data_IF_378379451566
#
_entry.id   IF_378379451566
#
_cell.length_a   1.000
_cell.length_b   1.000
_cell.length_c   1.000
_cell.angle_alpha   90.00
_cell.angle_beta   90.00
_cell.angle_gamma   90.00
#
_symmetry.space_group_name_H-M   'P 1'
#
loop_
_entity.id
_entity.type
_entity.pdbx_description
1 polymer ?
#
# COMPACT_ATOMS: atom_id res chain seq x y z
N UNK A 1 37.06 -58.06 -7.15
CA UNK A 1 36.12 -56.02 -7.30
C UNK A 1 36.40 -55.38 -6.20
N UNK A 2 37.72 -54.68 -6.51
CA UNK A 2 38.51 -53.64 -6.93
C UNK A 2 37.34 -52.34 -6.29
N UNK A 3 38.03 -51.27 -6.12
CA UNK A 3 39.59 -50.96 -5.80
C UNK A 3 39.17 -49.76 -4.42
N UNK A 4 40.70 -49.62 -4.12
CA UNK A 4 40.53 -48.59 -2.82
C UNK A 4 41.01 -46.98 -3.22
N UNK A 5 41.06 -46.16 -2.83
CA UNK A 5 41.81 -44.87 -2.95
C UNK A 5 41.12 -43.41 -3.09
N UNK A 6 41.67 -42.25 -2.18
CA UNK A 6 42.47 -42.23 -1.45
C UNK A 6 42.29 -40.50 -1.67
N UNK A 7 42.90 -40.11 0.19
CA UNK A 7 43.11 -38.78 0.51
C UNK A 7 43.13 -37.46 -0.60
N UNK A 8 43.14 -36.31 0.02
CA UNK A 8 44.05 -35.30 -0.05
C UNK A 8 43.16 -34.16 -1.01
N UNK A 9 42.79 -32.63 -1.37
CA UNK A 9 43.57 -31.89 -0.27
C UNK A 9 42.65 -30.57 -0.69
N UNK A 10 42.98 -29.61 0.38
CA UNK A 10 42.54 -28.31 0.36
C UNK A 10 42.76 -27.42 -1.14
N UNK A 11 41.91 -26.64 -1.64
CA UNK A 11 41.99 -25.86 -2.76
C UNK A 11 40.55 -24.81 -2.60
N UNK A 12 41.34 -23.53 -1.81
CA UNK A 12 40.19 -22.21 -1.53
C UNK A 12 40.24 -21.52 -3.12
N UNK A 13 38.95 -21.40 -3.78
CA UNK A 13 38.46 -20.84 -4.69
C UNK A 13 38.18 -19.24 -4.43
N UNK A 14 38.99 -18.31 -4.60
CA UNK A 14 38.73 -17.03 -3.96
C UNK A 14 37.45 -16.51 -4.86
N UNK A 15 36.24 -15.78 -4.40
CA UNK A 15 35.32 -15.23 -4.90
C UNK A 15 36.12 -13.89 -5.27
N UNK A 16 36.46 -13.40 -6.59
CA UNK A 16 37.02 -12.36 -7.27
C UNK A 16 35.77 -11.56 -7.62
N UNK A 17 35.71 -10.18 -6.62
CA UNK A 17 34.53 -9.68 -7.02
C UNK A 17 34.77 -8.46 -7.82
N UNK A 18 34.96 -8.39 -9.25
CA UNK A 18 35.49 -7.64 -10.03
C UNK A 18 34.50 -6.18 -9.84
N UNK A 19 35.28 -5.13 -9.60
CA UNK A 19 34.02 -3.92 -9.50
C UNK A 19 34.05 -3.45 -11.17
N UNK A 20 32.53 -3.53 -12.03
CA UNK A 20 32.66 -2.99 -13.17
C UNK A 20 31.14 -2.07 -13.01
N UNK A 21 31.26 -0.97 -13.01
CA UNK A 21 29.74 -0.08 -13.12
C UNK A 21 28.74 -0.74 -13.95
N UNK A 22 27.87 -0.94 -13.76
CA UNK A 22 26.58 -1.18 -14.90
C UNK A 22 25.88 0.00 -14.87
N UNK A 23 27.03 0.22 -16.48
CA UNK A 23 25.68 0.79 -16.93
C UNK A 23 24.51 1.06 -17.58
N UNK A 24 23.59 1.92 -17.89
CA UNK A 24 22.19 1.86 -17.59
C UNK A 24 21.80 1.12 -19.00
N UNK A 25 20.79 0.27 -19.25
CA UNK A 25 20.71 -0.42 -20.06
C UNK A 25 19.25 -0.43 -20.14
N UNK A 26 18.83 0.69 -21.16
CA UNK A 26 17.16 0.90 -20.73
C UNK A 26 16.59 0.02 -21.73
N UNK A 27 16.21 -1.59 -21.67
CA UNK A 27 15.60 -2.21 -22.15
C UNK A 27 15.26 -3.37 -21.19
N UNK A 28 15.96 -3.05 -19.86
CA UNK A 28 15.27 -4.14 -18.74
C UNK A 28 14.22 -3.35 -17.79
N UNK A 29 13.56 -2.44 -18.16
CA UNK A 29 12.47 -1.34 -17.64
C UNK A 29 10.97 -2.01 -18.63
N UNK A 30 11.23 -2.02 -19.84
CA UNK A 30 10.74 -2.45 -20.79
C UNK A 30 9.82 -3.43 -20.56
N UNK A 31 10.43 -4.55 -20.49
CA UNK A 31 9.78 -5.99 -19.93
C UNK A 31 9.15 -6.58 -19.39
N UNK A 32 9.17 -5.87 -17.76
CA UNK A 32 8.85 -6.22 -16.55
C UNK A 32 7.13 -5.39 -16.59
N UNK A 33 6.99 -4.20 -17.38
CA UNK A 33 5.39 -3.76 -17.82
C UNK A 33 4.30 -4.22 -18.94
N UNK A 34 5.17 -4.97 -19.45
CA UNK A 34 4.22 -5.87 -20.29
C UNK A 34 2.94 -7.13 -19.37
N UNK A 35 3.72 -7.24 -18.53
CA UNK A 35 3.03 -8.46 -17.76
C UNK A 35 2.38 -7.35 -15.93
N UNK A 36 2.52 -6.62 -16.18
CA UNK A 36 2.14 -5.74 -15.17
C UNK A 36 0.93 -5.84 -14.68
N UNK A 37 0.17 -6.08 -13.95
CA UNK A 37 -1.49 -5.69 -12.95
C UNK A 37 -1.88 -4.84 -13.42
N UNK A 38 -1.39 -3.36 -13.35
CA UNK A 38 -1.56 -2.27 -13.80
C UNK A 38 -1.86 -2.52 -15.41
N UNK A 39 -1.09 -2.98 -16.01
CA UNK A 39 -1.77 -2.79 -17.78
C UNK A 39 -2.76 -4.41 -18.27
N UNK A 40 -2.72 -5.75 -17.32
CA UNK A 40 -3.47 -6.23 -17.63
C UNK A 40 -4.97 -5.76 -16.95
N UNK A 41 -5.24 -4.97 -16.03
CA UNK A 41 -6.18 -3.91 -15.25
C UNK A 41 -6.96 -2.84 -16.68
N UNK A 42 -5.93 -2.29 -16.57
CA UNK A 42 -6.17 -1.46 -18.10
C UNK A 42 -6.75 -1.94 -19.25
N UNK A 43 -6.40 -3.38 -19.65
CA UNK A 43 -6.72 -3.91 -20.89
C UNK A 43 -8.39 -4.91 -20.46
N UNK A 44 -8.70 -5.24 -19.00
CA UNK A 44 -9.36 -5.71 -18.45
C UNK A 44 -10.73 -4.81 -18.40
N UNK A 45 -10.65 -3.33 -17.64
CA UNK A 45 -11.32 -2.71 -18.33
C UNK A 45 -12.05 -2.35 -19.06
N UNK A 46 -10.69 -2.22 -20.65
CA UNK A 46 -11.18 -1.99 -21.64
C UNK A 46 -12.27 -2.91 -22.35
N UNK A 47 -12.12 -4.40 -21.97
CA UNK A 47 -13.24 -5.53 -22.11
C UNK A 47 -14.54 -5.21 -21.85
N UNK A 48 -14.00 -4.63 -20.09
CA UNK A 48 -15.39 -4.72 -19.18
C UNK A 48 -16.48 -2.85 -19.89
N UNK A 49 -15.72 -1.65 -20.51
CA UNK A 49 -16.55 -1.07 -20.74
C UNK A 49 -17.05 -1.79 -22.88
N UNK A 50 -16.60 -2.56 -23.12
CA UNK A 50 -16.65 -3.04 -24.49
C UNK A 50 -17.90 -4.11 -24.71
N UNK A 51 -18.42 -4.07 -23.64
CA UNK A 51 -19.59 -5.20 -23.05
C UNK A 51 -20.56 -4.36 -22.95
N UNK A 52 -21.96 -5.01 -23.24
CA UNK A 52 -23.17 -3.89 -23.93
C UNK A 52 -24.00 -3.95 -22.64
N UNK A 53 -24.02 -5.22 -21.37
CA UNK A 53 -24.72 -4.83 -20.23
C UNK A 53 -23.51 -4.49 -18.74
N UNK A 54 -22.46 -4.23 -19.41
CA UNK A 54 -21.15 -4.66 -18.46
C UNK A 54 -20.69 -5.74 -17.37
N UNK A 55 -21.34 -6.92 -18.24
CA UNK A 55 -21.23 -8.10 -17.90
C UNK A 55 -19.98 -8.88 -18.60
N UNK A 56 -18.82 -9.58 -18.10
CA UNK A 56 -17.71 -9.72 -18.48
C UNK A 56 -17.43 -11.35 -17.98
N UNK A 57 -17.48 -12.31 -18.82
CA UNK A 57 -16.60 -13.66 -18.82
C UNK A 57 -15.35 -13.74 -18.41
N UNK A 58 -14.84 -14.09 -17.21
CA UNK A 58 -13.54 -14.21 -16.67
C UNK A 58 -12.58 -15.66 -17.80
N UNK A 59 -13.44 -16.44 -18.28
CA UNK A 59 -12.78 -17.34 -18.97
C UNK A 59 -12.18 -16.55 -20.53
N UNK A 60 -13.24 -15.81 -20.92
CA UNK A 60 -13.22 -14.86 -22.15
C UNK A 60 -11.58 -14.61 -21.81
N UNK A 61 -12.17 -13.37 -20.93
CA UNK A 61 -11.17 -12.64 -20.37
C UNK A 61 -9.58 -12.93 -20.44
N UNK A 62 -9.76 -14.22 -19.81
CA UNK A 62 -8.37 -14.80 -19.41
C UNK A 62 -7.40 -15.16 -20.81
N UNK A 63 -8.65 -15.86 -21.84
CA UNK A 63 -7.91 -16.18 -22.93
C UNK A 63 -7.29 -14.76 -23.99
N UNK A 64 -8.14 -13.64 -23.84
CA UNK A 64 -8.18 -12.73 -24.49
C UNK A 64 -7.00 -11.69 -23.88
N UNK A 65 -6.55 -11.64 -23.15
CA UNK A 65 -5.66 -11.21 -22.15
C UNK A 65 -4.48 -11.87 -22.37
N UNK A 66 -4.47 -13.20 -22.61
CA UNK A 66 -3.46 -14.25 -22.74
C UNK A 66 -2.57 -14.77 -21.66
N UNK A 67 -3.65 -14.50 -20.17
CA UNK A 67 -3.17 -14.58 -18.84
C UNK A 67 -3.87 -15.77 -18.27
N UNK A 68 -2.69 -16.55 -17.23
CA UNK A 68 -3.16 -17.61 -16.17
C UNK A 68 -4.64 -16.89 -15.57
N UNK A 69 -5.53 -17.81 -15.22
CA UNK A 69 -6.89 -17.19 -14.18
C UNK A 69 -6.47 -16.75 -13.01
N UNK A 70 -5.27 -17.19 -12.45
CA UNK A 70 -5.06 -16.37 -10.95
C UNK A 70 -4.66 -14.84 -11.17
N UNK A 71 -4.35 -14.54 -12.50
CA UNK A 71 -4.23 -13.11 -12.82
C UNK A 71 -5.52 -12.14 -12.64
N UNK A 72 -6.46 -13.26 -13.29
CA UNK A 72 -7.86 -12.44 -13.18
C UNK A 72 -8.25 -11.98 -11.97
N UNK A 73 -7.87 -13.07 -10.52
CA UNK A 73 -8.67 -13.21 -9.76
C UNK A 73 -8.00 -12.10 -8.47
N UNK A 74 -6.59 -11.45 -9.51
CA UNK A 74 -5.65 -10.60 -8.28
C UNK A 74 -6.30 -9.16 -9.38
N UNK A 75 -7.01 -9.23 -10.08
CA UNK A 75 -7.54 -7.69 -10.53
C UNK A 75 -9.00 -7.72 -10.46
N UNK A 76 -10.18 -8.40 -10.23
CA UNK A 76 -11.31 -8.97 -9.64
C UNK A 76 -11.38 -8.61 -8.09
N UNK A 77 -10.43 -8.98 -7.00
CA UNK A 77 -10.71 -8.99 -5.67
C UNK A 77 -10.28 -7.62 -5.80
N UNK A 78 -9.58 -6.84 -6.07
CA UNK A 78 -9.20 -5.13 -6.26
C UNK A 78 -10.25 -4.86 -6.57
N UNK A 79 -10.62 -4.62 -7.40
CA UNK A 79 -12.26 -4.40 -8.09
C UNK A 79 -13.35 -4.34 -7.70
N UNK A 80 -13.52 -5.54 -6.84
CA UNK A 80 -14.38 -5.80 -5.88
C UNK A 80 -14.41 -5.27 -4.42
N UNK A 81 -13.46 -5.22 -3.96
CA UNK A 81 -12.80 -4.56 -3.12
C UNK A 81 -12.95 -3.20 -2.93
N UNK A 82 -12.94 -2.63 -3.77
CA UNK A 82 -13.61 -0.88 -4.31
C UNK A 82 -14.42 -0.70 -4.99
N UNK A 83 -15.56 -1.77 -3.93
CA UNK A 83 -17.28 -1.74 -5.04
C UNK A 83 -16.53 -1.17 -6.64
N UNK A 84 -16.42 -1.49 -7.45
CA UNK A 84 -16.63 -1.30 -8.86
C UNK A 84 -17.26 -2.14 -9.87
N UNK A 85 -17.13 -3.65 -9.66
CA UNK A 85 -17.30 -4.62 -9.64
C UNK A 85 -18.19 -5.65 -8.52
N UNK A 86 -19.39 -6.41 -9.26
CA UNK A 86 -19.91 -7.43 -8.54
C UNK A 86 -20.10 -8.57 -9.25
N UNK A 87 -19.86 -9.84 -8.45
CA UNK A 87 -20.18 -11.36 -8.67
C UNK A 87 -21.44 -11.51 -9.49
N UNK A 88 -21.69 -11.37 -10.52
CA UNK A 88 -23.30 -11.77 -10.96
C UNK A 88 -23.46 -13.36 -11.22
N UNK A 89 -22.44 -14.66 -11.81
CA UNK A 89 -22.64 -15.92 -11.52
C UNK A 89 -20.99 -16.16 -11.55
N UNK A 90 -21.09 -17.82 -11.79
CA UNK A 90 -19.45 -18.39 -11.32
C UNK A 90 -18.59 -18.17 -13.09
N UNK A 91 -17.85 -17.41 -12.92
CA UNK A 91 -17.14 -17.02 -13.79
C UNK A 91 -17.43 -15.90 -14.93
N UNK A 92 -18.71 -14.96 -14.04
CA UNK A 92 -18.85 -13.75 -14.68
C UNK A 92 -18.62 -12.52 -13.42
N UNK A 93 -18.51 -11.82 -13.83
CA UNK A 93 -18.22 -10.22 -13.00
C UNK A 93 -19.02 -8.79 -14.00
N UNK A 94 -20.05 -8.28 -13.24
CA UNK A 94 -20.86 -6.95 -13.84
C UNK A 94 -20.11 -5.65 -13.23
N UNK A 95 -20.31 -4.35 -14.02
CA UNK A 95 -19.91 -3.10 -13.57
C UNK A 95 -21.05 -2.56 -12.86
N UNK A 96 -20.34 -2.25 -11.76
CA UNK A 96 -21.57 -1.34 -10.85
C UNK A 96 -21.26 0.10 -10.43
N UNK A 97 -19.99 0.27 -10.65
CA UNK A 97 -19.57 1.69 -10.70
C UNK A 97 -20.65 3.20 -11.43
N UNK A 98 -21.53 2.71 -12.15
CA UNK A 98 -22.53 3.65 -12.49
C UNK A 98 -23.80 3.61 -11.90
N UNK A 99 -24.00 2.55 -10.74
CA UNK A 99 -25.37 2.53 -10.07
C UNK A 99 -24.98 3.30 -8.83
N UNK A 100 -26.06 4.73 -8.73
CA UNK A 100 -26.04 4.70 -7.31
C UNK A 100 -25.97 3.88 -6.49
N UNK A 101 -25.91 4.14 -5.51
CA UNK A 101 -25.80 2.95 -4.00
C UNK A 101 -27.28 2.95 -4.16
N UNK A 102 -27.55 1.92 -4.22
CA UNK A 102 -28.99 1.81 -4.23
C UNK A 102 -29.48 1.04 -2.47
N UNK A 103 -30.50 2.03 -1.85
CA UNK A 103 -30.89 1.34 -0.33
C UNK A 103 -30.76 0.18 0.11
N UNK A 104 -30.41 -0.99 0.68
CA UNK A 104 -29.73 -1.96 1.49
C UNK A 104 -31.53 -2.53 1.23
N UNK A 105 -32.00 -3.60 0.73
CA UNK A 105 -33.01 -4.16 0.90
C UNK A 105 -32.40 -5.31 1.10
N UNK A 106 -33.28 -6.39 1.61
CA UNK A 106 -32.69 -7.82 1.77
C UNK A 106 -34.23 -8.73 0.93
N UNK A 107 -33.65 -9.50 0.14
CA UNK A 107 -34.81 -11.07 0.33
C UNK A 107 -36.03 -10.97 -1.18
N UNK A 108 -35.09 -12.00 -1.78
CA UNK A 108 -35.86 -13.02 -2.46
C UNK A 108 -36.40 -12.66 -4.03
N UNK A 109 -36.45 -13.57 -4.83
CA UNK A 109 -37.00 -14.26 -5.90
C UNK A 109 -37.34 -13.31 -7.48
N UNK A 110 -36.48 -13.53 -8.65
CA UNK A 110 -36.97 -13.72 -10.18
C UNK A 110 -38.16 -14.32 -9.84
N UNK A 111 -38.33 -14.83 -11.49
CA UNK A 111 -38.94 -14.14 -12.46
C UNK A 111 -40.34 -14.48 -12.99
N UNK A 112 -40.82 -13.70 -13.89
CA UNK A 112 -42.00 -13.87 -15.17
C UNK A 112 -41.58 -13.27 -16.25
N UNK A 113 -41.32 -14.10 -17.25
CA UNK A 113 -41.49 -13.64 -18.96
C UNK A 113 -42.77 -12.20 -19.00
N UNK A 114 -42.63 -12.02 -19.91
CA UNK A 114 -43.52 -11.37 -21.10
C UNK A 114 -42.63 -10.70 -22.44
N UNK A 115 -42.71 -11.68 -23.45
CA UNK A 115 -43.49 -11.56 -24.61
C UNK A 115 -42.80 -10.29 -25.35
N UNK A 116 -41.85 -9.98 -26.58
CA UNK A 116 -42.45 -9.83 -27.56
C UNK A 116 -43.48 -9.05 -28.41
N UNK A 117 -43.43 -7.74 -28.97
CA UNK A 117 -44.15 -7.19 -29.64
C UNK A 117 -43.37 -6.01 -30.66
N UNK A 118 -42.81 -6.78 -32.21
CA UNK A 118 -42.45 -5.55 -32.86
C UNK A 118 -42.82 -4.95 -33.07
N UNK A 119 -42.93 -3.24 -33.98
CA UNK A 119 -43.77 -2.82 -35.00
C UNK A 119 -42.83 -1.65 -35.20
N UNK A 120 -41.94 -1.27 -36.28
CA UNK A 120 -41.05 -0.71 -36.81
C UNK A 120 -41.52 0.67 -36.93
N UNK A 121 -41.17 1.63 -37.08
CA UNK A 121 -41.44 3.74 -37.37
C UNK A 121 -41.99 3.91 -36.98
N UNK A 122 -42.23 4.85 -36.14
CA UNK A 122 -42.23 6.77 -36.42
C UNK A 122 -41.28 7.63 -36.35
N UNK A 123 -40.51 8.10 -36.71
CA UNK A 123 -39.56 8.97 -36.61
C UNK A 123 -40.03 10.09 -36.10
N UNK A 124 -39.30 10.54 -34.59
CA UNK A 124 -39.57 11.77 -33.99
C UNK A 124 -38.56 12.05 -33.64
N UNK A 125 -38.07 13.34 -34.19
CA UNK A 125 -36.54 13.72 -33.39
C UNK A 125 -37.14 14.86 -32.44
N UNK A 126 -37.12 14.18 -31.04
CA UNK A 126 -37.24 15.12 -30.27
C UNK A 126 -37.14 14.30 -28.89
N UNK A 127 -36.23 12.93 -29.18
CA UNK A 127 -36.00 12.03 -27.89
C UNK A 127 -34.14 12.81 -27.60
N UNK A 128 -33.46 13.15 -28.53
CA UNK A 128 -31.76 13.49 -28.60
C UNK A 128 -31.84 14.72 -27.60
N UNK A 129 -32.68 15.63 -27.98
CA UNK A 129 -32.45 16.87 -27.33
C UNK A 129 -32.44 16.42 -25.53
N UNK A 130 -33.11 15.82 -25.01
CA UNK A 130 -33.57 15.99 -23.81
C UNK A 130 -32.67 15.20 -23.07
N UNK A 131 -32.21 13.45 -23.81
CA UNK A 131 -30.76 12.84 -23.29
C UNK A 131 -29.98 14.20 -23.43
N UNK A 132 -29.44 15.18 -24.35
CA UNK A 132 -28.07 15.74 -24.48
C UNK A 132 -28.18 16.92 -23.05
N UNK A 133 -29.61 17.28 -22.63
CA UNK A 133 -29.57 18.45 -21.61
C UNK A 133 -29.24 17.62 -20.35
N UNK A 134 -30.28 16.14 -20.21
CA UNK A 134 -29.68 15.77 -19.24
C UNK A 134 -28.02 15.27 -19.15
N UNK A 135 -27.07 15.02 -20.08
CA UNK A 135 -25.39 14.93 -20.33
C UNK A 135 -24.92 15.92 -19.65
N UNK A 136 -25.53 17.26 -20.19
CA UNK A 136 -24.79 18.50 -20.34
C UNK A 136 -25.37 19.32 -18.39
N UNK A 137 -26.39 18.84 -18.15
CA UNK A 137 -26.21 19.41 -16.55
C UNK A 137 -26.03 18.11 -15.33
N UNK A 138 -25.71 16.82 -16.06
CA UNK A 138 -24.29 15.86 -15.10
C UNK A 138 -22.98 16.71 -15.35
N UNK A 139 -22.77 16.94 -16.58
CA UNK A 139 -21.56 17.50 -16.59
C UNK A 139 -21.15 18.85 -15.85
N UNK A 140 -21.98 19.70 -15.83
CA UNK A 140 -22.87 20.86 -15.05
C UNK A 140 -21.81 20.06 -13.44
N UNK A 141 -22.92 19.61 -12.82
CA UNK A 141 -22.81 19.19 -11.32
C UNK A 141 -21.19 18.68 -11.58
N UNK A 142 -20.58 17.74 -12.22
CA UNK A 142 -19.45 17.31 -12.29
C UNK A 142 -17.84 18.26 -11.66
N UNK A 143 -18.33 19.40 -12.82
CA UNK A 143 -17.19 20.39 -13.19
C UNK A 143 -17.35 21.29 -12.00
N UNK A 144 -18.95 21.40 -11.00
CA UNK A 144 -19.10 22.05 -9.93
C UNK A 144 -18.47 20.98 -8.73
N UNK A 145 -18.66 19.93 -8.49
CA UNK A 145 -17.89 18.89 -7.55
C UNK A 145 -16.66 19.00 -7.46
N UNK A 146 -16.18 18.94 -8.85
CA UNK A 146 -14.27 18.73 -8.53
C UNK A 146 -14.00 20.50 -8.77
N UNK A 147 -14.67 21.53 -9.17
CA UNK A 147 -14.11 22.90 -8.47
C UNK A 147 -14.00 22.90 -7.66
N UNK A 148 -15.37 22.07 -6.63
CA UNK A 148 -15.45 22.12 -4.88
C UNK A 148 -14.31 21.39 -4.34
N UNK A 149 -14.06 20.34 -5.03
CA UNK A 149 -12.70 19.24 -4.42
C UNK A 149 -11.71 20.11 -4.19
N UNK A 150 -11.15 21.03 -5.49
CA UNK A 150 -10.26 21.35 -5.82
C UNK A 150 -10.06 23.22 -4.41
N UNK A 151 -11.10 23.32 -4.23
CA UNK A 151 -11.04 24.12 -3.52
C UNK A 151 -11.08 23.86 -2.28
N UNK A 152 -11.41 22.50 -1.65
CA UNK A 152 -11.07 22.11 -0.53
C UNK A 152 -9.54 21.66 -0.03
N UNK A 153 -9.02 21.19 -1.04
CA UNK A 153 -7.41 20.97 -1.29
C UNK A 153 -6.64 22.02 -0.85
N UNK A 154 -7.12 23.02 -2.18
CA UNK A 154 -5.96 24.15 -1.34
C UNK A 154 -6.39 25.14 0.27
N UNK A 155 -7.57 25.13 0.28
CA UNK A 155 -7.56 24.60 2.04
C UNK A 155 -7.08 23.83 3.09
N UNK A 156 -7.02 22.41 2.38
CA UNK A 156 -6.29 21.82 3.36
C UNK A 156 -4.90 22.32 3.23
N UNK A 157 -4.23 22.24 1.96
CA UNK A 157 -2.85 22.90 2.11
C UNK A 157 -2.43 24.14 2.58
N UNK A 158 -3.09 24.82 2.75
CA UNK A 158 -2.81 26.69 3.34
C UNK A 158 -2.92 26.09 4.71
N UNK A 159 -3.49 25.11 5.40
CA UNK A 159 -3.76 24.87 6.52
C UNK A 159 -2.94 23.70 7.42
N UNK A 160 -2.33 23.13 6.33
CA UNK A 160 -1.31 22.25 6.50
C UNK A 160 0.19 22.93 6.65
N UNK A 161 0.22 24.01 6.11
CA UNK A 161 1.57 25.19 5.77
C UNK A 161 1.30 25.80 7.28
N UNK A 162 0.25 26.52 7.88
CA UNK A 162 0.02 27.33 8.49
C UNK A 162 0.12 26.53 9.46
N UNK A 163 -0.08 25.18 10.07
CA UNK A 163 0.47 24.46 11.22
C UNK A 163 1.72 23.82 11.49
N UNK A 164 2.98 23.84 10.37
CA UNK A 164 3.87 23.85 10.50
C UNK A 164 4.55 24.60 10.60
N UNK A 165 4.65 25.88 10.00
CA UNK A 165 4.94 27.43 10.38
C UNK A 165 4.62 27.71 11.87
N UNK A 166 3.58 27.25 12.57
CA UNK A 166 3.26 27.56 13.50
C UNK A 166 4.33 26.59 14.80
N UNK A 167 4.17 24.82 14.28
CA UNK A 167 5.09 24.44 14.78
C UNK A 167 6.08 24.84 14.68
N UNK A 168 7.41 25.15 14.12
CA UNK A 168 8.29 25.69 13.68
C UNK A 168 8.77 26.84 14.55
N UNK A 169 7.53 27.60 14.43
CA UNK A 169 8.00 29.23 15.71
C UNK A 169 8.05 29.10 16.53
N UNK A 170 6.87 28.21 17.18
CA UNK A 170 7.08 27.45 18.65
C UNK A 170 8.28 26.36 19.32
N UNK A 171 8.48 25.67 18.19
CA UNK A 171 10.06 25.14 18.90
C UNK A 171 11.01 25.98 18.63
N UNK A 172 10.81 27.23 17.90
CA UNK A 172 12.63 27.40 17.40
C UNK A 172 12.16 28.71 18.87
N UNK A 173 11.29 29.15 19.31
CA UNK A 173 10.71 30.34 20.35
C UNK A 173 11.07 29.56 21.92
N UNK A 174 11.07 27.89 22.00
CA UNK A 174 10.73 27.47 23.38
C UNK A 174 12.25 26.35 23.59
N UNK A 175 12.91 26.47 22.49
CA UNK A 175 14.01 24.98 22.06
C UNK A 175 14.55 24.79 23.43
N UNK A 176 14.97 25.12 24.23
CA UNK A 176 15.85 25.16 25.86
C UNK A 176 14.85 24.02 26.58
N UNK A 177 13.29 24.31 26.36
CA UNK A 177 11.86 23.79 27.12
C UNK A 177 11.53 22.31 26.38
N UNK A 178 11.93 22.29 25.24
CA UNK A 178 11.32 21.08 24.31
C UNK A 178 12.81 19.77 24.86
N UNK A 179 12.27 19.77 25.93
CA UNK A 179 12.89 18.15 26.65
C UNK A 179 12.14 17.05 27.59
N UNK A 180 12.24 16.18 27.65
CA UNK A 180 11.90 15.36 28.57
C UNK A 180 12.57 14.75 29.56
N UNK A 181 12.35 14.74 30.93
CA UNK A 181 12.79 14.33 32.28
C UNK A 181 13.11 12.73 32.25
N UNK A 182 13.86 12.92 33.56
CA UNK A 182 13.82 11.34 33.65
C UNK A 182 12.66 10.34 34.54
N UNK A 183 12.27 11.46 35.06
CA UNK A 183 10.94 11.42 35.91
C UNK A 183 9.34 10.97 34.88
N UNK A 184 9.66 11.93 34.09
CA UNK A 184 8.60 11.59 32.86
C UNK A 184 8.62 10.21 31.91
N UNK A 185 10.01 9.56 31.72
CA UNK A 185 10.43 8.22 31.35
C UNK A 185 10.17 7.34 32.38
N UNK A 186 10.24 7.53 33.37
CA UNK A 186 10.34 6.45 34.53
C UNK A 186 8.90 6.02 34.94
N UNK A 187 7.94 7.31 34.50
CA UNK A 187 6.23 6.21 34.87
C UNK A 187 5.84 5.27 33.28
N UNK A 188 6.46 5.26 32.36
CA UNK A 188 6.42 4.64 30.99
C UNK A 188 6.81 3.24 31.45
N UNK A 189 8.41 2.91 32.04
CA UNK A 189 8.95 2.23 32.64
C UNK A 189 8.40 0.81 33.47
N UNK A 190 7.81 2.16 34.69
CA UNK A 190 6.88 1.06 35.28
C UNK A 190 6.02 0.04 34.73
N UNK A 191 5.22 0.91 34.05
CA UNK A 191 3.94 0.07 32.77
C UNK A 191 4.73 -1.22 32.15
N UNK A 192 5.48 -0.78 31.39
CA UNK A 192 6.06 -1.66 30.64
C UNK A 192 6.87 -2.77 31.11
N UNK A 193 7.77 -2.57 32.19
CA UNK A 193 8.22 -3.63 33.22
C UNK A 193 6.61 -4.37 33.81
N UNK A 194 6.10 -4.31 34.05
CA UNK A 194 5.15 -4.91 34.18
C UNK A 194 4.15 -5.84 33.25
N UNK A 195 4.41 -5.70 32.08
CA UNK A 195 4.59 -6.07 31.11
C UNK A 195 5.68 -6.54 30.51
N UNK A 196 6.54 -7.16 31.07
CA UNK A 196 7.96 -7.98 30.69
C UNK A 196 8.85 -7.09 29.25
N UNK A 197 8.18 -5.27 29.38
CA UNK A 197 8.46 -4.95 27.99
C UNK A 197 9.65 -4.04 28.24
N UNK A 198 10.44 -3.60 27.20
CA UNK A 198 11.53 -2.37 27.66
C UNK A 198 11.41 -1.34 26.71
N UNK A 199 12.04 0.26 27.45
CA UNK A 199 11.97 1.41 26.66
C UNK A 199 12.99 1.58 26.27
N UNK A 200 13.03 1.68 24.81
CA UNK A 200 14.20 2.24 24.58
C UNK A 200 14.15 3.69 23.59
N UNK A 201 14.85 4.97 24.27
CA UNK A 201 15.10 6.34 23.77
C UNK A 201 16.00 6.26 22.65
N UNK A 202 15.54 6.76 21.46
CA UNK A 202 16.29 6.98 20.29
C UNK A 202 16.37 8.17 19.76
N UNK A 203 17.43 9.19 20.54
CA UNK A 203 17.98 10.06 19.61
C UNK A 203 18.85 10.19 18.07
N UNK A 204 17.71 10.59 17.30
CA UNK A 204 18.76 10.15 16.06
C UNK A 204 18.17 11.33 14.86
N UNK A 205 19.28 12.04 14.15
CA UNK A 205 19.04 12.34 12.86
C UNK A 205 17.70 12.71 12.21
N UNK A 206 17.44 13.59 11.33
CA UNK A 206 16.68 13.78 10.20
C UNK A 206 16.70 12.50 8.74
N UNK A 207 15.36 11.47 8.59
CA UNK A 207 16.12 11.09 7.52
C UNK A 207 16.51 9.56 8.07
N UNK A 208 16.75 9.13 9.60
CA UNK A 208 17.18 8.01 9.95
C UNK A 208 15.74 6.93 9.65
N UNK A 209 16.24 6.03 8.93
CA UNK A 209 15.59 4.92 8.73
C UNK A 209 15.72 3.55 9.83
N UNK A 210 14.39 3.31 10.59
CA UNK A 210 14.45 2.53 11.75
C UNK A 210 13.97 0.87 10.82
N UNK A 211 14.31 -0.09 11.08
CA UNK A 211 13.79 -1.09 10.11
C UNK A 211 13.67 -2.30 11.56
N UNK A 212 12.22 -2.55 11.84
CA UNK A 212 12.02 -3.52 12.79
C UNK A 212 12.12 -5.07 11.74
N UNK A 213 12.84 -5.92 12.51
CA UNK A 213 12.80 -7.42 11.62
C UNK A 213 11.96 -8.16 12.77
N UNK A 214 10.36 -8.43 12.85
CA UNK A 214 10.04 -9.53 13.36
C UNK A 214 10.49 -11.05 13.16
N UNK A 215 10.25 -11.81 13.90
CA UNK A 215 11.00 -12.98 13.91
C UNK A 215 9.85 -13.86 12.60
N UNK A 216 9.75 -14.75 12.17
CA UNK A 216 9.07 -15.31 11.06
C UNK A 216 8.30 -15.74 11.75
N UNK A 217 7.23 -16.26 12.41
CA UNK A 217 6.69 -17.33 13.03
C UNK A 217 6.78 -18.95 12.16
N UNK A 218 8.06 -20.05 12.96
CA UNK A 218 8.53 -21.26 12.34
C UNK A 218 7.27 -21.75 12.45
N UNK A 219 6.19 -22.00 11.35
CA UNK A 219 5.37 -23.13 11.08
C UNK A 219 6.21 -24.51 10.88
N UNK A 220 5.56 -25.47 11.64
CA UNK A 220 5.99 -26.74 11.72
C UNK A 220 6.77 -27.51 13.27
N UNK A 221 6.51 -27.67 14.11
CA UNK A 221 7.11 -28.46 14.90
C UNK A 221 8.70 -28.51 15.40
N UNK A 222 8.72 -27.45 16.07
CA UNK A 222 10.33 -27.61 16.93
C UNK A 222 10.02 -26.89 18.26
N UNK A 223 10.04 -27.47 19.01
CA UNK A 223 10.19 -26.76 20.31
C UNK A 223 9.94 -25.55 20.88
N UNK A 224 9.01 -24.97 21.50
CA UNK A 224 8.92 -23.74 22.19
C UNK A 224 10.41 -23.58 22.30
N UNK A 225 10.63 -22.59 22.00
CA UNK A 225 12.02 -21.22 21.59
C UNK A 225 11.96 -20.41 22.81
N UNK A 226 12.17 -19.84 23.74
CA UNK A 226 11.63 -18.50 24.83
C UNK A 226 11.95 -17.77 23.64
N UNK A 227 10.87 -16.74 23.95
CA UNK A 227 11.19 -14.93 23.39
C UNK A 227 11.83 -15.15 21.86
N UNK A 228 11.42 -14.80 20.94
CA UNK A 228 11.99 -14.45 19.54
C UNK A 228 12.78 -13.83 19.61
N UNK A 229 13.90 -13.13 19.79
CA UNK A 229 14.44 -11.69 19.81
C UNK A 229 14.20 -10.95 18.13
N UNK A 230 13.35 -9.84 18.49
CA UNK A 230 13.52 -8.51 17.59
C UNK A 230 14.72 -8.33 16.97
N UNK A 231 14.63 -8.01 16.00
CA UNK A 231 16.25 -7.23 15.87
C UNK A 231 16.06 -5.95 14.68
N UNK A 232 16.41 -4.90 16.08
CA UNK A 232 15.75 -3.73 15.06
C UNK A 232 17.54 -2.82 14.30
N UNK A 233 17.42 -2.68 12.87
CA UNK A 233 18.27 -1.78 12.57
C UNK A 233 18.17 -0.51 12.44
N UNK A 234 19.05 0.33 12.83
CA UNK A 234 18.87 1.81 12.51
C UNK A 234 20.02 1.93 11.89
N UNK A 235 19.55 2.70 10.60
CA UNK A 235 20.80 3.05 9.61
C UNK A 235 20.44 4.49 9.63
N UNK A 236 22.04 5.51 10.19
CA UNK A 236 21.58 6.72 9.73
C UNK A 236 22.00 7.55 8.06
N UNK A 237 21.84 8.31 7.30
CA UNK A 237 21.82 8.97 6.25
C UNK A 237 23.93 9.37 6.34
N UNK A 238 24.27 8.75 5.44
CA UNK A 238 26.05 9.01 5.56
C UNK A 238 25.85 10.46 5.75
N UNK A 239 25.43 11.77 4.74
CA UNK A 239 25.42 12.84 4.87
C UNK A 239 25.05 13.29 6.77
N UNK A 240 24.93 12.73 7.28
CA UNK A 240 24.45 13.41 8.60
C UNK A 240 25.83 13.31 9.67
N UNK A 241 26.13 14.60 9.85
CA UNK A 241 26.96 15.04 11.27
C UNK A 241 26.89 14.52 12.28
N UNK A 242 25.72 13.91 12.80
CA UNK A 242 25.48 14.23 14.07
C UNK A 242 25.30 12.22 14.50
N UNK A 243 26.39 11.78 15.30
CA UNK A 243 26.22 10.35 15.72
C UNK A 243 25.10 9.40 16.70
N UNK A 244 24.30 8.75 16.18
CA UNK A 244 23.25 8.05 16.91
C UNK A 244 23.79 7.52 18.28
N UNK A 245 22.96 8.19 19.18
CA UNK A 245 22.69 8.13 20.82
C UNK A 245 22.05 7.13 21.41
N UNK A 246 22.03 5.77 21.55
CA UNK A 246 21.03 5.16 22.01
C UNK A 246 21.33 4.71 23.50
N UNK A 247 20.60 5.45 24.76
CA UNK A 247 20.88 5.23 26.04
C UNK A 247 19.64 4.35 26.37
N UNK A 248 20.29 3.14 27.32
CA UNK A 248 19.80 1.87 28.08
C UNK A 248 18.96 3.14 29.51
N UNK A 249 18.24 3.11 29.50
CA UNK A 249 17.31 3.62 30.75
C UNK A 249 17.93 2.88 32.11
N UNK A 250 17.83 1.80 31.88
CA UNK A 250 18.21 0.08 33.10
C UNK A 250 19.26 0.71 34.39
N UNK A 251 18.26 0.84 35.35
CA UNK A 251 18.79 1.29 36.60
C UNK A 251 19.53 0.07 37.32
N UNK A 252 20.76 0.25 36.57
CA UNK A 252 22.07 -0.38 37.30
C UNK A 252 23.55 0.72 37.90
N UNK A 253 23.20 1.40 39.16
CA UNK A 253 24.29 1.41 39.81
C UNK A 253 25.02 2.67 39.52
N UNK A 254 25.06 3.34 40.10
CA UNK A 254 26.08 4.48 40.32
C UNK A 254 27.62 4.89 39.18
N UNK A 255 27.16 5.86 38.44
CA UNK A 255 28.16 6.64 37.99
C UNK A 255 27.71 7.95 37.46
N UNK A 256 28.16 8.81 38.20
CA UNK A 256 27.82 10.56 38.14
C UNK A 256 28.68 11.06 36.70
N UNK A 257 28.03 10.98 35.82
CA UNK A 257 28.11 11.93 34.62
C UNK A 257 27.44 12.92 34.45
N UNK A 258 27.43 13.74 34.85
CA UNK A 258 26.60 15.09 34.72
C UNK A 258 26.68 15.39 32.92
N UNK A 259 25.44 15.26 32.42
CA UNK A 259 25.36 15.16 31.15
C UNK A 259 25.27 16.75 30.68
N UNK A 260 26.26 17.36 30.07
CA UNK A 260 26.22 18.84 29.57
C UNK A 260 25.54 18.87 27.93
N UNK A 261 24.94 19.56 27.39
CA UNK A 261 24.59 19.53 26.13
C UNK A 261 24.75 21.19 25.87
N UNK A 262 25.79 20.87 24.96
CA UNK A 262 26.54 21.65 23.68
C UNK A 262 25.17 21.79 22.78
#
# INVERSE_FOLDING_TARGET
MTNSHRRSRHESVPFQIHPSGALTSPNAQSCRYDSSLGLLTKKFIGLLRASTHGDLDLNRAAAQLNVQKRRIYDITNVLEGIRLIEKNSKNHVRWIGNRPPAPDDGGASSPVSASSASTASSISSTTSASSLMSMEHRLAMLKNSNNMMEKKERQLNDLTQQMDHEIERVLKRHKTHCYLTLDDLARFEVMLAAQQEVLVVVNAPYDTDITVHQPKPRLAMQQYSPKAKTKCFIRIPEASAQPLRVVSLSTSSSSSERYRPY
#
